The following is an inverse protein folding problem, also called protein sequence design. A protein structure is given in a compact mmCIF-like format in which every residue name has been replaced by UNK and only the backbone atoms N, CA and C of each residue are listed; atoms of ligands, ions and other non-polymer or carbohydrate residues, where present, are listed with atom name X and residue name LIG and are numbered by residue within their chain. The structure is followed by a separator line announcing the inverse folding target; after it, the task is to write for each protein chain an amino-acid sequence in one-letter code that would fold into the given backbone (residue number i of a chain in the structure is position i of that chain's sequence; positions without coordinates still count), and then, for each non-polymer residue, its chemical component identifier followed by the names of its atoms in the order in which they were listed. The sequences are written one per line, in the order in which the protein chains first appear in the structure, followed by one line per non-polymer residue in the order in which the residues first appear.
data_IF_395671712349
#
_entry.id   IF_395671712349
#
_cell.length_a   1.000
_cell.length_b   1.000
_cell.length_c   1.000
_cell.angle_alpha   90.00
_cell.angle_beta   90.00
_cell.angle_gamma   90.00
#
_symmetry.space_group_name_H-M   'P 1'
#
loop_
_entity.id
_entity.type
_entity.pdbx_description
1 polymer ?
#
# COMPACT_ATOMS: atom_id res chain seq x y z
N UNK A 1 4.07 -17.08 4.59
CA UNK A 1 3.45 -15.96 3.59
C UNK A 1 4.02 -14.71 3.77
N UNK A 2 5.38 -14.70 3.78
CA UNK A 2 6.14 -13.84 3.53
C UNK A 2 6.23 -12.91 2.70
N UNK A 3 6.11 -13.09 1.57
CA UNK A 3 5.78 -12.39 -0.31
C UNK A 3 4.81 -11.68 -0.54
N UNK A 4 3.32 -11.84 0.92
CA UNK A 4 2.06 -11.37 0.59
C UNK A 4 2.39 -10.10 1.61
N UNK A 5 2.99 -10.66 2.79
CA UNK A 5 3.42 -9.37 3.71
C UNK A 5 3.91 -8.27 3.04
N UNK A 6 5.38 -8.90 2.46
CA UNK A 6 6.20 -7.57 1.41
C UNK A 6 5.42 -6.71 0.34
N UNK A 7 4.57 -7.19 -0.24
CA UNK A 7 3.81 -7.15 -1.54
C UNK A 7 2.43 -6.11 -1.01
N UNK A 8 2.01 -6.33 -0.18
CA UNK A 8 1.36 -5.37 1.03
C UNK A 8 1.55 -4.19 1.30
N UNK A 9 2.90 -4.25 2.19
CA UNK A 9 3.58 -2.87 2.54
C UNK A 9 4.19 -2.33 1.59
N UNK A 10 4.53 -2.71 0.74
CA UNK A 10 5.39 -2.47 -0.25
C UNK A 10 4.16 -1.60 -1.42
N UNK A 11 2.67 -2.54 -1.42
CA UNK A 11 1.69 -1.18 -1.90
C UNK A 11 1.57 -0.17 -1.55
N UNK A 12 1.31 0.36 -0.02
CA UNK A 12 0.95 1.26 1.04
C UNK A 12 2.34 2.15 0.63
N UNK A 13 3.30 1.89 0.97
CA UNK A 13 4.76 2.47 0.42
C UNK A 13 4.59 3.41 -0.63
N UNK A 14 4.42 2.15 -1.44
CA UNK A 14 4.52 3.03 -2.76
C UNK A 14 3.45 4.14 -3.42
N UNK A 15 2.27 3.72 -2.83
CA UNK A 15 1.36 4.54 -2.75
C UNK A 15 1.64 6.21 -2.30
N UNK A 16 2.12 5.91 -1.03
CA UNK A 16 3.06 7.26 -0.34
C UNK A 16 3.80 8.28 -0.91
N UNK A 17 4.62 7.31 -2.07
CA UNK A 17 6.05 7.97 -2.66
C UNK A 17 4.96 8.25 -3.87
N UNK A 18 4.00 8.11 -4.45
CA UNK A 18 3.29 8.32 -5.80
C UNK A 18 2.66 9.60 -5.53
N UNK A 19 1.88 9.72 -3.95
CA UNK A 19 1.13 10.72 -3.53
C UNK A 19 2.25 11.60 -3.31
N UNK A 20 3.23 11.66 -2.35
CA UNK A 20 4.58 12.61 -2.49
C UNK A 20 5.01 13.16 -3.58
N UNK A 21 5.03 12.77 -4.97
CA UNK A 21 5.45 13.08 -6.29
C UNK A 21 4.40 13.51 -7.12
N UNK A 22 3.10 13.16 -6.56
CA UNK A 22 1.90 14.06 -7.31
C UNK A 22 1.83 15.48 -6.32
N UNK A 23 2.22 15.53 -5.58
CA UNK A 23 2.16 17.18 -4.50
C UNK A 23 3.33 18.00 -5.08
N UNK A 24 4.09 17.55 -5.86
CA UNK A 24 5.21 18.16 -6.06
C UNK A 24 4.69 18.29 -7.61
N UNK A 25 4.19 19.06 -8.40
CA UNK A 25 3.30 20.35 -9.60
C UNK A 25 4.60 19.99 -10.67
N UNK A 26 6.09 20.48 -10.11
CA UNK A 26 7.59 20.04 -11.21
C UNK A 26 6.88 18.77 -11.55
N UNK A 27 6.98 17.29 -10.81
CA UNK A 27 7.34 16.47 -11.65
C UNK A 27 5.80 15.91 -12.15
N UNK A 28 4.82 15.97 -11.29
CA UNK A 28 3.52 16.30 -12.08
C UNK A 28 3.22 16.31 -14.08
N UNK A 29 3.82 17.25 -14.05
CA UNK A 29 3.56 18.02 -15.51
C UNK A 29 4.51 17.67 -16.58
N UNK A 30 5.63 16.75 -15.78
CA UNK A 30 6.74 16.06 -16.54
C UNK A 30 6.76 14.79 -16.67
N UNK A 31 6.12 13.82 -15.70
CA UNK A 31 6.39 12.50 -16.11
C UNK A 31 4.86 11.86 -15.56
N UNK A 32 4.43 11.01 -15.71
CA UNK A 32 2.79 10.44 -15.92
C UNK A 32 3.14 9.67 -14.64
N UNK A 33 2.48 10.61 -13.20
CA UNK A 33 2.40 9.94 -11.94
C UNK A 33 2.26 8.74 -11.76
N UNK A 34 1.28 7.72 -12.63
CA UNK A 34 0.60 6.58 -12.62
C UNK A 34 1.93 5.37 -12.65
N UNK A 35 3.10 5.93 -13.94
CA UNK A 35 3.65 5.10 -13.61
C UNK A 35 4.76 5.07 -12.40
N UNK A 36 5.47 6.13 -11.59
CA UNK A 36 5.73 6.36 -10.50
C UNK A 36 5.34 5.51 -9.60
N UNK A 37 3.88 5.78 -9.71
CA UNK A 37 3.07 4.35 -8.83
C UNK A 37 3.61 2.56 -8.97
N UNK A 38 3.15 2.16 -10.62
CA UNK A 38 3.55 1.20 -10.89
C UNK A 38 5.45 0.80 -10.50
N UNK A 39 6.26 1.47 -10.84
CA UNK A 39 7.65 1.46 -10.25
C UNK A 39 8.13 1.73 -8.95
N UNK A 40 7.38 2.36 -8.69
CA UNK A 40 7.78 2.34 -7.18
C UNK A 40 6.97 0.96 -6.67
N UNK A 41 6.50 0.48 -6.86
CA UNK A 41 5.47 -0.65 -6.20
C UNK A 41 6.54 -1.98 -6.28
N UNK A 42 6.80 -2.08 -7.60
CA UNK A 42 7.67 -2.93 -7.87
C UNK A 42 9.30 -3.34 -7.13
N UNK A 43 9.52 -2.25 -7.07
CA UNK A 43 10.67 -1.79 -6.50
C UNK A 43 10.36 -1.90 -5.04
N UNK A 44 9.83 -1.52 -4.16
CA UNK A 44 9.36 -2.04 -2.67
C UNK A 44 9.52 -2.89 -2.28
N UNK A 45 8.29 -3.86 -3.35
CA UNK A 45 7.84 -5.27 -3.06
C UNK A 45 9.12 -5.83 -3.06
N UNK A 46 10.27 -5.50 -3.99
CA UNK A 46 11.18 -6.42 -4.00
C UNK A 46 12.32 -6.22 -2.82
N UNK A 47 12.36 -4.47 -2.54
CA UNK A 47 13.22 -4.83 -1.18
C UNK A 47 12.36 -5.04 0.10
N UNK A 48 11.60 -5.03 0.09
CA UNK A 48 10.29 -5.72 0.98
C UNK A 48 10.82 -6.95 1.69
N UNK A 49 10.33 -7.48 -0.01
CA UNK A 49 10.78 -9.47 0.04
C UNK A 49 12.14 -9.41 0.51
N UNK A 50 13.25 -8.79 0.02
CA UNK A 50 14.90 -9.11 0.40
C UNK A 50 14.54 -8.83 2.28
N UNK A 51 14.16 -7.49 2.77
CA UNK A 51 14.14 -7.11 3.95
C UNK A 51 13.04 -8.16 4.91
N UNK A 52 12.30 -8.68 4.49
CA UNK A 52 11.38 -10.04 5.46
C UNK A 52 12.37 -11.03 4.66
N UNK A 53 13.31 -11.33 4.26
CA UNK A 53 14.03 -12.42 4.13
C UNK A 53 15.24 -12.67 5.57
N UNK A 54 15.49 -11.20 6.17
CA UNK A 54 16.67 -10.81 6.94
C UNK A 54 15.89 -10.81 8.55
N UNK A 55 14.62 -10.43 8.46
CA UNK A 55 13.70 -10.09 9.66
C UNK A 55 12.40 -10.40 9.50
N UNK A 56 11.66 -11.37 9.78
CA UNK A 56 10.55 -11.20 9.81
C UNK A 56 10.06 -10.17 10.47
N UNK A 57 8.75 -9.50 9.23
CA UNK A 57 8.06 -8.09 9.70
C UNK A 57 7.07 -8.90 10.26
N UNK A 58 6.67 -8.73 11.74
CA UNK A 58 5.57 -8.70 12.28
C UNK A 58 4.15 -8.31 11.58
N UNK A 59 3.30 -8.33 12.26
CA UNK A 59 2.09 -7.52 12.43
C UNK A 59 1.84 -6.10 12.22
N UNK A 60 2.76 -5.74 14.09
CA UNK A 60 2.96 -4.34 14.48
C UNK A 60 3.36 -3.68 13.15
N UNK A 61 4.66 -4.15 12.35
CA UNK A 61 5.19 -3.61 11.11
C UNK A 61 4.11 -3.05 10.38
N UNK A 62 2.96 -4.13 9.39
CA UNK A 62 2.27 -4.17 9.07
C UNK A 62 0.96 -2.34 9.27
N UNK A 63 0.59 -2.48 10.53
CA UNK A 63 -0.42 -2.08 11.37
C UNK A 63 0.01 -0.80 10.74
N UNK A 64 1.36 -0.67 11.69
CA UNK A 64 1.95 0.82 11.90
C UNK A 64 2.61 1.32 10.68
N UNK A 65 2.80 0.99 9.18
CA UNK A 65 2.85 0.97 8.20
C UNK A 65 1.59 1.89 7.44
N UNK A 66 0.55 1.23 7.67
CA UNK A 66 -0.47 1.92 6.94
C UNK A 66 -1.22 2.79 8.11
N UNK A 67 -1.32 3.29 9.39
CA UNK A 67 -1.39 4.02 9.85
C UNK A 67 -0.49 5.09 9.89
N UNK A 68 0.84 4.92 9.69
CA UNK A 68 1.81 5.73 9.32
C UNK A 68 1.45 6.15 7.72
N UNK A 69 1.18 5.46 6.68
CA UNK A 69 0.55 6.07 5.27
C UNK A 69 -0.20 6.76 5.39
N UNK A 70 -1.68 6.71 6.19
CA UNK A 70 -2.66 7.02 6.56
C UNK A 70 -2.56 8.93 6.57
N UNK A 71 -1.70 8.68 8.04
CA UNK A 71 -1.71 10.01 8.50
C UNK A 71 -0.42 10.56 7.74
N UNK A 72 0.42 10.19 7.19
CA UNK A 72 1.36 10.73 6.27
C UNK A 72 0.26 11.66 5.08
N UNK A 73 -0.31 10.64 4.24
CA UNK A 73 -0.75 11.17 2.94
C UNK A 73 -2.16 12.35 3.19
N UNK A 74 -3.12 11.73 4.75
CA UNK A 74 -3.79 13.06 5.08
C UNK A 74 -3.43 14.17 5.67
N UNK A 75 -1.85 14.12 6.30
CA UNK A 75 -0.86 15.75 6.47
C UNK A 75 -0.38 16.15 4.68
N UNK A 76 -0.31 15.58 3.99
CA UNK A 76 -0.44 16.29 2.33
C UNK A 76 -1.40 17.22 1.97
N UNK A 77 -2.36 16.48 1.80
CA UNK A 77 -3.92 16.33 1.16
C UNK A 77 -4.84 17.22 2.06
N UNK A 78 -5.10 16.74 3.17
CA UNK A 78 -6.20 16.98 3.55
C UNK A 78 -7.54 16.32 3.25
N UNK A 79 -8.57 16.54 4.19
CA UNK A 79 -9.69 15.19 3.51
C UNK A 79 -10.37 15.14 2.62
N UNK A 80 -10.30 16.31 2.11
CA UNK A 80 -11.38 16.55 0.74
C UNK A 80 -10.01 16.65 -0.59
N UNK A 81 -9.06 16.35 -0.89
CA UNK A 81 -8.14 16.06 -2.05
C UNK A 81 -7.47 14.71 -1.78
N UNK A 82 -7.86 13.83 -0.28
CA UNK A 82 -7.58 12.17 -0.10
C UNK A 82 -8.35 11.75 -1.09
N UNK A 83 -9.80 12.07 -1.01
CA UNK A 83 -10.64 10.86 -1.70
C UNK A 83 -10.55 11.20 -3.68
N UNK A 84 -9.73 12.02 -3.96
CA UNK A 84 -9.60 11.86 -5.47
C UNK A 84 -7.92 11.64 -6.11
N UNK A 85 -7.29 12.28 -5.26
CA UNK A 85 -5.85 12.42 -5.57
C UNK A 85 -5.37 10.97 -5.76
N UNK A 86 -5.90 9.60 -4.74
CA UNK A 86 -4.94 8.14 -4.92
C UNK A 86 -5.83 7.85 -6.35
N UNK A 87 -7.11 7.77 -6.61
CA UNK A 87 -8.11 7.49 -7.83
C UNK A 87 -7.54 7.97 -8.77
N UNK A 88 -7.36 8.92 -9.20
CA UNK A 88 -6.39 9.88 -9.87
C UNK A 88 -5.33 8.95 -10.74
N UNK A 89 -4.49 9.09 -9.53
CA UNK A 89 -2.92 8.25 -9.74
C UNK A 89 -3.37 6.78 -10.00
N UNK A 90 -4.15 5.94 -10.14
CA UNK A 90 -4.37 4.59 -10.62
C UNK A 90 -5.17 4.72 -11.49
N UNK A 91 -6.19 6.16 -12.11
CA UNK A 91 -6.85 5.95 -13.35
C UNK A 91 -6.03 6.25 -14.09
N UNK A 92 -5.27 7.22 -14.24
CA UNK A 92 -3.86 7.76 -15.07
C UNK A 92 -3.08 6.47 -15.52
N UNK A 93 -2.60 5.69 -14.37
CA UNK A 93 -1.95 4.26 -14.56
C UNK A 93 -2.30 3.57 -15.73
N UNK A 94 -3.46 3.25 -15.28
CA UNK A 94 -4.38 1.90 -15.83
C UNK A 94 -4.75 2.37 -17.47
N UNK A 95 -4.48 3.87 -17.61
CA UNK A 95 -4.78 4.77 -18.94
C UNK A 95 -6.19 4.61 -19.28
N UNK A 96 -7.32 4.46 -18.21
CA UNK A 96 -8.65 3.85 -18.41
C UNK A 96 -9.22 5.40 -17.74
N UNK A 97 -9.47 6.47 -18.59
CA UNK A 97 -9.76 7.66 -17.89
C UNK A 97 -11.84 7.26 -17.86
N UNK A 98 -12.33 6.23 -18.51
CA UNK A 98 -14.04 6.20 -18.30
C UNK A 98 -14.33 5.97 -16.94
N UNK A 99 -13.33 4.92 -16.14
CA UNK A 99 -14.06 4.73 -14.39
C UNK A 99 -14.36 5.68 -13.86
N UNK A 100 -15.08 5.66 -13.05
CA UNK A 100 -15.50 6.99 -11.73
C UNK A 100 -14.89 6.70 -10.54
N UNK A 101 -14.28 7.61 -10.19
CA UNK A 101 -13.29 7.99 -8.77
C UNK A 101 -13.59 6.84 -7.85
N UNK A 102 -15.50 7.18 -7.59
CA UNK A 102 -15.87 6.27 -6.58
C UNK A 102 -15.89 4.63 -6.64
N UNK A 103 -15.17 4.53 -7.43
CA UNK A 103 -15.61 2.68 -7.75
C UNK A 103 -13.96 2.46 -7.61
N UNK A 104 -12.49 2.99 -8.07
CA UNK A 104 -11.76 3.08 -7.56
C UNK A 104 -11.25 3.39 -6.18
N UNK A 105 -11.83 4.17 -5.32
CA UNK A 105 -11.72 4.40 -4.18
C UNK A 105 -12.12 3.17 -3.32
N UNK A 106 -13.24 2.92 -3.79
CA UNK A 106 -14.00 1.09 -3.06
C UNK A 106 -12.96 0.16 -3.18
N UNK A 107 -12.40 -0.08 -4.48
CA UNK A 107 -11.05 -0.46 -4.72
C UNK A 107 -9.79 -0.98 -3.62
N UNK A 108 -9.35 0.43 -3.57
CA UNK A 108 -8.39 0.42 -3.03
C UNK A 108 -8.78 0.44 -1.52
N UNK A 109 -10.05 1.19 -0.83
CA UNK A 109 -10.66 0.55 0.70
C UNK A 109 -10.04 -0.68 0.60
N UNK A 110 -10.83 -1.35 0.23
CA UNK A 110 -11.14 -2.90 0.10
C UNK A 110 -10.36 -3.48 -0.17
N UNK A 111 -8.77 -3.13 -0.57
CA UNK A 111 -7.35 -3.73 -0.60
C UNK A 111 -7.30 -3.77 0.57
N UNK A 112 -7.11 -2.69 0.98
CA UNK A 112 -6.52 -1.88 2.62
C UNK A 112 -6.91 -3.16 3.64
N UNK A 113 -8.29 -3.41 3.86
CA UNK A 113 -9.26 -4.17 4.84
C UNK A 113 -8.98 -5.32 4.34
N UNK A 114 -8.64 -6.19 2.92
CA UNK A 114 -8.64 -7.46 2.80
C UNK A 114 -7.07 -7.59 3.02
N UNK A 115 -6.01 -6.83 2.79
CA UNK A 115 -5.01 -7.25 2.77
C UNK A 115 -4.55 -7.17 4.68
N UNK A 116 -4.90 -6.48 5.65
CA UNK A 116 -5.22 -6.10 7.06
C UNK A 116 -5.51 -7.62 7.67
N UNK A 117 -6.94 -8.31 7.28
CA UNK A 117 -7.55 -9.48 7.67
C UNK A 117 -6.98 -10.43 7.44
N UNK A 118 -6.28 -10.95 6.00
CA UNK A 118 -4.85 -12.00 5.63
C UNK A 118 -4.27 -11.78 6.66
N UNK A 119 -3.79 -10.49 6.78
CA UNK A 119 -1.94 -10.69 7.89
C UNK A 119 -2.65 -11.13 9.19
N UNK A 120 -3.55 -10.58 9.73
CA UNK A 120 -4.02 -11.08 10.93
C UNK A 120 -4.78 -13.17 11.04
N UNK A 121 -5.55 -13.24 10.32
CA UNK A 121 -5.62 -14.40 9.96
C UNK A 121 -4.07 -15.27 10.35
N UNK A 122 -3.24 -14.87 9.27
CA UNK A 122 -2.38 -15.68 9.24
C UNK A 122 -1.47 -15.82 9.95
N UNK A 123 -1.28 -14.58 11.21
CA UNK A 123 -0.53 -14.72 12.08
C UNK A 123 -1.03 -15.56 13.63
N UNK A 124 -2.62 -15.63 13.62
CA UNK A 124 -3.61 -16.10 14.82
C UNK A 124 -3.25 -17.61 14.37
N UNK A 125 -3.37 -17.84 12.68
CA UNK A 125 -2.66 -19.61 12.14
C UNK A 125 -1.45 -20.04 13.13
N UNK A 126 -0.34 -18.95 12.46
CA UNK A 126 0.64 -19.17 13.45
C UNK A 126 1.05 -19.31 14.63
N UNK A 127 0.25 -18.87 15.49
CA UNK A 127 -0.02 -18.65 16.77
C UNK A 127 -0.50 -19.70 17.50
N UNK A 128 -1.36 -20.79 16.56
CA UNK A 128 -1.92 -21.64 17.04
C UNK A 128 -0.89 -22.81 16.65
N UNK A 129 -0.56 -22.97 15.27
CA UNK A 129 0.71 -23.86 15.12
C UNK A 129 1.63 -24.00 16.02
N UNK A 130 2.16 -22.92 16.41
CA UNK A 130 3.48 -22.99 17.75
C UNK A 130 3.06 -23.57 19.10
N UNK A 131 1.40 -23.37 19.55
CA UNK A 131 0.92 -23.67 20.80
C UNK A 131 0.49 -24.98 20.74
N UNK A 132 0.26 -25.55 19.59
CA UNK A 132 -0.10 -27.19 19.51
C UNK A 132 1.73 -27.79 19.18
N UNK A 133 2.97 -27.72 18.82
CA UNK A 133 4.08 -28.53 19.04
C UNK A 133 4.73 -28.37 20.54
N UNK A 134 4.05 -27.39 21.46
CA UNK A 134 4.25 -27.19 23.36
C UNK A 134 3.76 -28.41 23.85
N UNK A 135 2.61 -29.00 23.81
CA UNK A 135 2.24 -30.21 24.19
C UNK A 135 2.32 -31.51 23.54
#
# INVERSE_FOLDING_TARGET
MRWFKAFYNGSLWAMAIALTCFHNTWIQMRINTGYIFYGSWLVLTILCYIATKKRETGILFSITSMILCIAYSYALYGWKRLQIVPASLLREGIHQPTIKFAIINKVIIAFMIIGIIIIILENIREKRDHKGRTL
#
